data_IF_331336929697
#
_entry.id   IF_331336929697
#
_cell.length_a   1.000
_cell.length_b   1.000
_cell.length_c   1.000
_cell.angle_alpha   90.00
_cell.angle_beta   90.00
_cell.angle_gamma   90.00
#
_symmetry.space_group_name_H-M   'P 1'
#
loop_
_entity.id
_entity.type
_entity.pdbx_description
1 polymer ?
#
# COMPACT_ATOMS: atom_id res chain seq x y z
N UNK A 1 9.99 -3.03 -6.16
CA UNK A 1 9.42 -4.45 -7.38
C UNK A 1 9.06 -5.65 -6.89
N UNK A 2 7.60 -6.00 -6.33
CA UNK A 2 7.42 -7.38 -6.32
C UNK A 2 8.21 -8.87 -6.72
N UNK A 3 8.65 -9.65 -6.03
CA UNK A 3 9.30 -10.84 -6.51
C UNK A 3 9.00 -11.50 -7.99
N UNK A 4 7.75 -11.70 -7.71
CA UNK A 4 6.71 -12.39 -8.97
C UNK A 4 7.18 -11.73 -9.93
N UNK A 5 6.87 -9.90 -10.05
CA UNK A 5 7.13 -9.26 -11.42
C UNK A 5 8.56 -8.93 -11.74
N UNK A 6 9.92 -9.53 -10.91
CA UNK A 6 10.90 -10.15 -10.91
C UNK A 6 11.22 -10.85 -11.86
N UNK A 7 10.60 -11.81 -11.51
CA UNK A 7 10.48 -13.17 -12.45
C UNK A 7 9.87 -12.49 -13.82
N UNK A 8 9.21 -11.87 -14.12
CA UNK A 8 8.17 -11.16 -15.18
C UNK A 8 9.40 -10.20 -16.24
N UNK A 9 11.09 -9.60 -15.51
CA UNK A 9 11.69 -9.44 -16.58
C UNK A 9 12.05 -10.05 -17.87
N UNK A 10 12.70 -9.37 -19.15
CA UNK A 10 13.04 -10.17 -20.05
C UNK A 10 14.53 -9.69 -20.12
N UNK A 11 15.53 -10.52 -20.96
CA UNK A 11 16.67 -9.85 -21.56
C UNK A 11 17.83 -10.46 -19.98
N UNK A 12 18.89 -9.21 -20.13
CA UNK A 12 20.09 -9.91 -19.62
C UNK A 12 19.28 -10.26 -18.17
N UNK A 13 18.91 -9.49 -17.47
CA UNK A 13 18.59 -9.37 -16.28
C UNK A 13 17.80 -11.28 -15.74
N UNK A 14 16.59 -11.43 -16.81
CA UNK A 14 16.15 -12.94 -16.11
C UNK A 14 17.67 -14.46 -16.73
N UNK A 15 18.15 -13.60 -17.57
CA UNK A 15 19.02 -14.46 -17.79
C UNK A 15 19.93 -14.76 -16.49
N UNK A 16 20.45 -13.73 -16.07
CA UNK A 16 21.29 -14.06 -14.55
C UNK A 16 20.51 -14.55 -13.57
N UNK A 17 18.93 -13.99 -13.68
CA UNK A 17 18.29 -14.69 -11.99
C UNK A 17 18.52 -16.20 -12.64
N UNK A 18 18.57 -17.04 -13.64
CA UNK A 18 18.20 -18.29 -14.10
C UNK A 18 19.90 -19.30 -13.79
N UNK A 19 20.86 -18.20 -13.43
CA UNK A 19 21.94 -18.53 -13.88
C UNK A 19 22.37 -19.09 -12.46
N UNK A 20 21.78 -18.47 -11.43
CA UNK A 20 21.45 -19.30 -10.37
C UNK A 20 20.33 -19.65 -9.93
N UNK A 21 20.20 -20.98 -9.89
CA UNK A 21 18.81 -22.02 -8.75
C UNK A 21 18.54 -21.28 -7.83
N UNK A 22 19.50 -21.12 -6.71
CA UNK A 22 19.03 -20.87 -5.13
C UNK A 22 17.99 -19.19 -5.44
N UNK A 23 18.91 -18.51 -6.14
CA UNK A 23 18.26 -16.78 -6.58
C UNK A 23 16.91 -17.02 -6.96
N UNK A 24 16.60 -17.78 -7.82
CA UNK A 24 15.45 -18.15 -8.98
C UNK A 24 14.33 -18.49 -7.81
N UNK A 25 14.72 -19.74 -7.88
CA UNK A 25 13.78 -20.65 -6.60
C UNK A 25 13.26 -19.58 -5.36
N UNK A 26 14.22 -19.35 -4.15
CA UNK A 26 14.08 -17.88 -3.56
C UNK A 26 13.19 -17.19 -3.71
N UNK A 27 13.46 -16.18 -5.17
CA UNK A 27 11.92 -15.39 -5.86
C UNK A 27 10.90 -16.05 -5.99
N UNK A 28 10.99 -17.24 -6.48
CA UNK A 28 9.84 -17.92 -7.13
C UNK A 28 8.95 -18.00 -5.60
N UNK A 29 9.54 -18.76 -4.37
CA UNK A 29 8.56 -18.99 -3.04
C UNK A 29 8.25 -18.19 -2.25
N UNK A 30 8.36 -16.57 -3.23
CA UNK A 30 7.83 -14.98 -2.35
C UNK A 30 6.37 -15.09 -2.63
N UNK A 31 5.37 -14.98 -1.53
CA UNK A 31 3.87 -15.11 -1.73
C UNK A 31 3.67 -13.72 -0.67
N UNK A 32 3.15 -13.45 -1.75
CA UNK A 32 1.93 -12.13 -1.40
C UNK A 32 0.78 -11.98 -1.01
N UNK A 33 0.07 -11.62 0.12
CA UNK A 33 -1.86 -11.51 -0.17
C UNK A 33 -2.26 -10.11 -1.03
N UNK A 34 -3.60 -10.22 -1.61
CA UNK A 34 -4.30 -9.68 -2.12
C UNK A 34 -5.20 -8.64 -1.82
N UNK A 35 -5.54 -7.59 -2.02
CA UNK A 35 -6.20 -6.53 -1.63
C UNK A 35 -6.76 -5.57 -2.26
N UNK A 36 -7.62 -5.15 -1.96
CA UNK A 36 -8.54 -3.95 -2.62
C UNK A 36 -8.44 -2.69 -1.83
N UNK A 37 -8.10 -1.12 -2.03
CA UNK A 37 -8.42 -0.39 -1.63
C UNK A 37 -9.74 0.52 -1.95
N UNK A 38 -10.73 0.80 -1.42
CA UNK A 38 -11.62 1.91 -2.06
C UNK A 38 -11.28 3.21 -1.40
N UNK A 39 -11.12 4.11 -2.01
CA UNK A 39 -11.27 5.27 -1.93
C UNK A 39 -12.36 6.50 -2.04
N UNK A 40 -12.92 6.96 -0.84
CA UNK A 40 -14.53 7.94 -1.27
C UNK A 40 -13.82 9.38 -1.14
N UNK A 41 -14.75 10.01 -1.97
CA UNK A 41 -14.18 11.74 -1.26
C UNK A 41 -14.53 12.18 -1.98
N UNK A 42 -14.77 13.68 -1.26
CA UNK A 42 -16.07 14.86 -0.81
C UNK A 42 -15.49 16.05 -0.95
N UNK A 43 -16.15 16.85 -2.08
CA UNK A 43 -15.36 17.97 -2.10
C UNK A 43 -15.67 18.96 -1.05
N UNK A 44 -16.58 18.94 -1.18
CA UNK A 44 -17.39 19.87 0.59
C UNK A 44 -16.81 19.02 1.99
N UNK A 45 -16.73 20.46 2.68
CA UNK A 45 -16.61 19.10 3.83
C UNK A 45 -17.83 18.59 4.83
N UNK A 46 -18.12 17.45 4.67
CA UNK A 46 -19.48 17.01 5.14
C UNK A 46 -18.89 16.29 6.64
N UNK A 47 -19.83 16.24 7.66
CA UNK A 47 -19.58 15.80 8.82
C UNK A 47 -20.01 14.58 8.70
N UNK A 48 -18.44 12.94 9.26
CA UNK A 48 -19.15 12.06 9.50
C UNK A 48 -18.93 11.39 11.37
N UNK A 49 -20.30 11.54 11.08
CA UNK A 49 -20.27 11.34 13.02
C UNK A 49 -19.87 9.45 13.01
N UNK A 50 -18.87 9.41 12.96
CA UNK A 50 -17.99 8.33 13.56
C UNK A 50 -17.34 8.79 14.69
N UNK A 51 -17.29 8.22 16.08
CA UNK A 51 -16.29 8.41 17.03
C UNK A 51 -14.97 8.01 16.91
N UNK A 52 -14.24 7.54 15.83
CA UNK A 52 -13.70 7.03 15.69
C UNK A 52 -13.03 8.10 14.05
N UNK A 53 -11.41 7.52 14.34
CA UNK A 53 -10.72 8.18 12.79
C UNK A 53 -10.17 7.54 11.81
N UNK A 54 -10.02 5.71 12.68
CA UNK A 54 -9.34 4.71 11.83
C UNK A 54 -10.04 3.59 12.88
N UNK A 55 -10.94 2.31 12.20
CA UNK A 55 -11.23 1.11 12.87
C UNK A 55 -11.42 0.06 11.63
N UNK A 56 -10.28 -0.87 12.94
CA UNK A 56 -10.72 -2.48 12.14
C UNK A 56 -12.24 -2.84 12.02
N UNK A 57 -12.89 -3.54 11.20
CA UNK A 57 -13.85 -4.15 10.92
C UNK A 57 -13.41 -5.68 11.14
N UNK A 58 -14.34 -6.49 11.76
CA UNK A 58 -13.68 -7.83 12.31
C UNK A 58 -14.85 -8.58 12.06
N UNK A 59 -16.55 -8.54 12.23
CA UNK A 59 -17.63 -9.02 11.55
C UNK A 59 -18.35 -9.20 10.14
N UNK A 60 -17.44 -8.39 9.34
CA UNK A 60 -17.98 -7.95 8.04
C UNK A 60 -16.30 -8.94 6.74
N UNK A 61 -16.80 -9.97 6.14
CA UNK A 61 -16.65 -10.65 4.86
C UNK A 61 -15.32 -9.91 4.54
N UNK A 62 -15.88 -8.70 3.71
CA UNK A 62 -15.56 -7.52 2.86
C UNK A 62 -14.24 -6.82 3.23
N UNK A 63 -14.57 -6.00 4.27
CA UNK A 63 -13.52 -5.14 5.10
C UNK A 63 -13.22 -5.42 5.80
N UNK A 64 -11.96 -5.00 6.01
CA UNK A 64 -11.15 -5.32 7.46
C UNK A 64 -10.34 -4.05 8.13
N UNK A 65 -10.41 -2.82 7.37
CA UNK A 65 -10.09 -1.83 7.48
C UNK A 65 -10.86 -0.23 6.73
N UNK A 66 -11.13 0.73 8.02
CA UNK A 66 -11.59 1.79 7.25
C UNK A 66 -11.07 2.87 7.62
N UNK A 67 -10.76 4.25 7.40
CA UNK A 67 -10.26 5.23 7.38
C UNK A 67 -10.95 6.48 7.27
N UNK A 68 -11.05 7.30 8.43
CA UNK A 68 -11.61 8.91 7.75
C UNK A 68 -10.08 9.65 7.48
N UNK A 69 -9.62 9.80 6.35
CA UNK A 69 -8.32 10.39 6.57
C UNK A 69 -7.89 11.63 6.98
N UNK A 70 -8.60 12.79 6.79
CA UNK A 70 -8.33 13.56 7.02
C UNK A 70 -8.18 13.63 8.69
N UNK A 71 -9.29 13.07 9.09
CA UNK A 71 -9.16 12.89 11.09
C UNK A 71 -7.96 12.34 11.45
N UNK A 72 -7.67 11.08 10.81
CA UNK A 72 -6.54 10.02 10.89
C UNK A 72 -5.31 11.13 10.77
N UNK A 73 -5.04 12.26 9.46
CA UNK A 73 -3.61 13.35 9.81
C UNK A 73 -4.09 14.15 10.53
N UNK A 74 -4.78 14.52 11.42
CA UNK A 74 -4.91 15.49 12.23
C UNK A 74 -5.01 17.10 11.03
N UNK A 75 -6.28 16.50 10.02
CA UNK A 75 -7.06 17.93 9.22
C UNK A 75 -8.09 18.10 9.14
N UNK A 76 -8.49 18.17 10.13
CA UNK A 76 -10.09 18.37 10.31
C UNK A 76 -10.92 19.43 9.25
N UNK A 77 -10.58 20.22 8.92
CA UNK A 77 -10.77 20.99 7.95
C UNK A 77 -10.84 21.08 6.80
N UNK A 78 -9.89 20.15 5.87
CA UNK A 78 -9.98 19.26 4.27
C UNK A 78 -10.88 18.68 4.58
N UNK A 79 -11.83 18.82 3.67
CA UNK A 79 -12.45 17.61 2.66
C UNK A 79 -12.16 16.47 2.95
N UNK A 80 -13.08 15.50 3.78
CA UNK A 80 -12.90 13.81 3.92
C UNK A 80 -12.45 13.31 2.71
N UNK A 81 -11.68 12.36 3.38
CA UNK A 81 -11.29 11.20 2.40
C UNK A 81 -11.67 9.93 3.06
N UNK A 82 -12.76 8.78 2.55
CA UNK A 82 -12.51 7.87 3.42
C UNK A 82 -11.69 6.76 2.48
N UNK A 83 -11.22 5.97 3.09
CA UNK A 83 -10.38 4.58 2.71
C UNK A 83 -10.80 3.85 3.58
N UNK A 84 -11.17 2.77 2.43
CA UNK A 84 -11.08 1.00 3.08
C UNK A 84 -10.28 0.19 2.11
N UNK A 85 -10.62 -0.97 3.14
CA UNK A 85 -9.24 -2.10 2.53
C UNK A 85 -10.20 -3.22 2.69
N UNK A 86 -10.25 -4.12 1.92
CA UNK A 86 -10.96 -5.15 1.55
C UNK A 86 -10.20 -6.03 2.55
N UNK A 87 -10.63 -7.48 3.45
CA UNK A 87 -10.03 -8.72 3.70
C UNK A 87 -8.94 -8.92 2.93
N UNK A 88 -8.28 -9.98 3.06
CA UNK A 88 -6.95 -10.66 2.14
C UNK A 88 -7.92 -11.88 1.18
N UNK A 89 -9.18 -12.46 2.48
CA UNK A 89 -10.07 -13.71 1.81
C UNK A 89 -10.78 -12.80 0.35
N UNK A 90 -11.59 -11.39 0.53
CA UNK A 90 -12.37 -11.23 -0.26
C UNK A 90 -11.14 -11.12 -1.86
N UNK A 91 -10.06 -10.09 -1.20
CA UNK A 91 -8.90 -9.92 -2.43
C UNK A 91 -8.52 -10.41 -3.16
N UNK A 92 -8.09 -11.94 -2.75
CA UNK A 92 -7.70 -12.84 -3.13
C UNK A 92 -8.36 -13.74 -4.28
N UNK A 93 -9.82 -13.89 -3.72
CA UNK A 93 -10.75 -14.85 -4.21
C UNK A 93 -11.41 -13.01 -5.97
N UNK A 94 -11.42 -12.01 -5.81
CA UNK A 94 -11.24 -10.87 -6.96
C UNK A 94 -10.52 -10.85 -7.37
N UNK A 95 -8.74 -11.01 -7.60
CA UNK A 95 -7.81 -10.61 -7.36
C UNK A 95 -8.15 -10.35 -9.69
N UNK A 96 -8.57 -11.20 -9.95
CA UNK A 96 -8.36 -11.54 -11.36
C UNK A 96 -9.70 -10.61 -11.80
N UNK A 97 -10.56 -10.12 -11.06
CA UNK A 97 -11.86 -9.61 -11.64
C UNK A 97 -11.67 -8.02 -12.55
N UNK A 98 -12.81 -7.31 -13.12
CA UNK A 98 -12.17 -5.84 -13.22
C UNK A 98 -12.14 -5.22 -12.55
N UNK A 99 -11.53 -4.16 -12.35
CA UNK A 99 -11.76 -2.53 -11.03
C UNK A 99 -13.11 -2.65 -11.08
N UNK A 100 -13.41 -2.43 -12.30
CA UNK A 100 -14.78 -1.00 -12.29
C UNK A 100 -16.37 -2.34 -11.56
N UNK A 101 -15.80 -3.60 -11.71
CA UNK A 101 -17.23 -4.52 -11.14
C UNK A 101 -16.78 -4.51 -9.57
N UNK A 102 -15.66 -4.74 -9.33
CA UNK A 102 -15.33 -5.05 -7.84
C UNK A 102 -15.86 -3.28 -6.67
N UNK A 103 -15.25 -2.30 -7.38
CA UNK A 103 -15.18 -1.03 -7.15
C UNK A 103 -17.36 -0.65 -7.16
N UNK A 104 -18.03 -1.69 -7.86
CA UNK A 104 -19.42 -1.07 -7.88
C UNK A 104 -19.81 -2.08 -6.67
N UNK A 105 -19.37 -3.78 -6.46
CA UNK A 105 -19.97 -4.20 -5.54
C UNK A 105 -19.48 -4.09 -4.15
N UNK A 106 -18.16 -2.79 -4.17
CA UNK A 106 -17.59 -2.68 -2.58
C UNK A 106 -18.64 -1.22 -2.25
N UNK A 107 -19.01 -0.58 -3.62
CA UNK A 107 -19.72 1.03 -3.32
C UNK A 107 -20.73 0.29 -2.51
N UNK A 108 -21.62 -0.57 -3.22
CA UNK A 108 -23.05 -1.25 -2.67
C UNK A 108 -22.81 -1.91 -1.49
N UNK A 109 -21.88 -2.52 -1.20
CA UNK A 109 -21.70 -2.81 0.40
C UNK A 109 -21.00 -1.99 1.38
N UNK A 110 -20.39 -0.67 1.02
CA UNK A 110 -20.39 0.46 2.07
C UNK A 110 -21.79 0.90 2.21
N UNK A 111 -22.81 1.04 1.24
CA UNK A 111 -24.18 1.45 1.70
C UNK A 111 -24.53 0.74 2.40
N UNK A 112 -24.18 -0.50 3.15
CA UNK A 112 -25.17 -1.42 3.54
C UNK A 112 -24.53 -1.99 5.11
N UNK A 113 -23.07 -1.30 5.03
CA UNK A 113 -22.67 -1.58 6.08
C UNK A 113 -22.33 -0.03 6.58
N UNK A 114 -22.63 1.36 6.38
CA UNK A 114 -22.35 2.55 6.73
C UNK A 114 -23.64 3.22 5.76
N UNK A 115 -25.09 2.84 6.12
CA UNK A 115 -26.21 3.20 5.49
C UNK A 115 -26.47 5.06 5.57
N UNK A 116 -25.84 5.31 6.90
CA UNK A 116 -25.89 7.04 7.35
C UNK A 116 -24.49 7.85 6.28
N UNK A 117 -23.83 7.17 5.49
CA UNK A 117 -22.60 8.04 5.23
C UNK A 117 -23.27 8.74 3.97
N UNK A 118 -23.17 10.14 3.30
CA UNK A 118 -23.13 10.94 1.98
C UNK A 118 -22.71 10.17 1.12
N UNK A 119 -23.26 10.46 0.02
CA UNK A 119 -22.61 9.85 -1.17
C UNK A 119 -21.67 10.57 -1.34
N UNK A 120 -20.39 9.88 -2.13
CA UNK A 120 -19.63 10.78 -2.37
C UNK A 120 -19.49 11.44 -3.86
N UNK A 121 -18.73 12.26 -3.87
CA UNK A 121 -18.33 13.34 -5.07
C UNK A 121 -17.47 12.68 -6.13
N UNK A 122 -16.56 11.69 -5.50
CA UNK A 122 -15.57 10.89 -6.51
C UNK A 122 -14.88 9.48 -6.01
N UNK A 123 -14.87 8.70 -6.42
CA UNK A 123 -14.74 7.21 -5.81
C UNK A 123 -13.57 6.60 -6.85
N UNK A 124 -12.42 6.03 -5.87
CA UNK A 124 -11.21 5.53 -7.07
C UNK A 124 -11.38 4.47 -5.88
N UNK A 125 -11.30 3.57 -6.90
CA UNK A 125 -10.69 1.66 -6.56
C UNK A 125 -9.40 1.52 -6.59
N UNK A 126 -8.85 0.90 -6.02
CA UNK A 126 -7.16 0.53 -6.22
C UNK A 126 -6.70 -1.11 -5.98
N UNK A 127 -6.54 -2.20 -7.03
CA UNK A 127 -6.08 -3.34 -6.72
C UNK A 127 -4.50 -3.42 -6.35
N UNK A 128 -4.56 -4.07 -5.17
CA UNK A 128 -2.92 -4.55 -4.47
C UNK A 128 -2.96 -6.17 -4.95
N UNK A 129 -2.49 -6.54 -6.01
CA UNK A 129 -2.01 -7.77 -6.29
C UNK A 129 -1.13 -8.63 -5.06
N UNK A 130 -0.46 -7.65 -5.00
CA UNK A 130 0.97 -8.15 -4.50
C UNK A 130 0.97 -6.51 -2.99
N UNK A 131 0.07 -7.35 -2.48
CA UNK A 131 -0.29 -6.04 -1.28
C UNK A 131 0.40 -6.28 0.10
N UNK A 132 0.66 -7.33 1.04
CA UNK A 132 1.83 -7.58 2.01
C UNK A 132 2.33 -9.01 1.81
N UNK A 133 3.52 -8.83 2.34
CA UNK A 133 4.34 -9.86 1.68
C UNK A 133 3.70 -11.12 3.20
N UNK A 134 3.57 -12.54 2.47
CA UNK A 134 2.83 -13.65 3.46
C UNK A 134 4.17 -14.74 3.70
N UNK A 135 5.16 -14.88 2.26
CA UNK A 135 6.00 -15.24 2.20
C UNK A 135 7.07 -14.99 2.07
N UNK A 136 8.01 -14.19 2.55
CA UNK A 136 9.65 -13.79 2.21
C UNK A 136 10.35 -14.70 1.75
N UNK A 137 11.16 -13.94 0.89
CA UNK A 137 12.34 -14.93 0.73
C UNK A 137 13.20 -15.49 1.79
N UNK A 138 13.68 -16.85 1.33
CA UNK A 138 14.34 -17.24 2.78
C UNK A 138 15.71 -17.33 3.12
N UNK A 139 15.47 -16.84 4.18
CA UNK A 139 16.56 -16.11 5.29
C UNK A 139 16.68 -15.13 5.56
N UNK A 140 15.40 -13.97 4.72
CA UNK A 140 14.74 -12.60 4.78
C UNK A 140 16.23 -11.72 5.07
N UNK A 141 17.39 -12.11 4.03
CA UNK A 141 18.21 -11.29 4.06
C UNK A 141 18.33 -9.69 3.81
N UNK A 142 16.93 -8.86 3.36
CA UNK A 142 16.88 -7.65 3.11
C UNK A 142 17.09 -7.66 1.87
N UNK A 143 18.28 -8.13 1.18
CA UNK A 143 18.63 -7.96 -0.44
C UNK A 143 19.10 -9.53 -0.74
N UNK A 144 19.30 -9.34 -2.01
CA UNK A 144 19.75 -10.10 -2.89
C UNK A 144 20.80 -9.67 -3.70
N UNK A 145 22.06 -10.47 -3.81
CA UNK A 145 23.03 -9.77 -5.20
C UNK A 145 22.37 -10.98 -6.49
N UNK A 146 22.06 -10.09 -7.73
CA UNK A 146 21.93 -11.16 -8.38
C UNK A 146 23.25 -11.07 -9.35
N UNK A 147 24.28 -10.09 -9.54
CA UNK A 147 25.27 -9.91 -10.45
C UNK A 147 26.18 -8.99 -9.46
N UNK A 148 27.13 -9.28 -9.69
CA UNK A 148 28.56 -8.60 -8.73
C UNK A 148 28.83 -7.26 -9.91
N UNK A 149 29.35 -7.54 -11.11
CA UNK A 149 29.62 -6.57 -11.59
C UNK A 149 29.13 -6.99 -13.36
N UNK A 150 28.09 -5.85 -13.75
CA UNK A 150 27.91 -4.63 -13.20
C UNK A 150 26.77 -4.86 -12.24
N UNK A 151 27.12 -4.21 -10.76
CA UNK A 151 26.45 -4.83 -9.53
C UNK A 151 24.58 -4.40 -9.86
N UNK A 152 24.54 -5.72 -9.80
CA UNK A 152 22.62 -5.96 -9.76
C UNK A 152 21.85 -6.36 -8.37
N UNK A 153 21.16 -5.90 -7.69
CA UNK A 153 20.42 -5.94 -6.75
C UNK A 153 18.98 -6.31 -6.65
N UNK A 154 18.52 -6.87 -5.97
CA UNK A 154 16.85 -7.05 -5.80
C UNK A 154 16.80 -7.26 -4.27
N UNK A 155 15.94 -6.18 -3.85
CA UNK A 155 15.90 -5.77 -2.73
C UNK A 155 14.28 -5.19 -2.30
N UNK A 156 13.55 -4.66 -1.08
CA UNK A 156 12.36 -4.33 -0.83
C UNK A 156 12.00 -5.52 0.57
N UNK A 157 10.84 -5.26 -0.17
CA UNK A 157 9.79 -6.30 1.18
C UNK A 157 9.74 -7.47 1.36
N UNK A 158 9.68 -8.24 -0.08
CA UNK A 158 9.68 -9.63 -0.17
C UNK A 158 11.02 -10.47 0.44
N UNK A 159 11.94 -9.66 0.43
CA UNK A 159 13.34 -10.04 1.63
C UNK A 159 13.35 -9.69 2.54
N UNK A 160 12.54 -9.15 3.37
CA UNK A 160 12.17 -8.75 5.02
C UNK A 160 11.17 -9.70 5.60
N UNK A 161 11.31 -10.16 6.52
CA UNK A 161 10.50 -10.42 7.64
C UNK A 161 9.78 -9.20 7.73
N UNK A 162 8.69 -8.80 7.74
CA UNK A 162 7.40 -8.07 8.01
C UNK A 162 6.65 -8.38 9.16
N UNK A 163 6.60 -8.33 10.12
CA UNK A 163 6.11 -8.67 10.64
C UNK A 163 4.59 -8.33 10.76
N UNK A 164 3.53 -9.36 10.79
CA UNK A 164 1.66 -8.59 11.17
C UNK A 164 2.23 -8.25 12.27
N UNK A 165 1.21 -7.19 12.49
CA UNK A 165 0.99 -5.81 13.46
C UNK A 165 1.83 -5.12 13.82
N UNK A 166 1.86 -4.10 12.86
CA UNK A 166 1.49 -2.41 12.67
C UNK A 166 1.90 -1.84 11.83
N UNK A 167 0.66 -0.95 11.12
CA UNK A 167 0.78 -0.40 10.54
C UNK A 167 1.08 1.03 11.84
N UNK A 168 2.06 0.47 12.57
CA UNK A 168 2.05 1.97 13.49
C UNK A 168 2.54 2.83 12.69
N UNK A 169 2.55 4.34 12.68
CA UNK A 169 2.68 5.63 12.05
C UNK A 169 4.35 5.47 13.07
N UNK A 170 5.40 5.95 11.62
CA UNK A 170 6.43 6.55 12.39
C UNK A 170 6.24 7.62 11.95
N UNK A 171 6.17 8.41 12.91
CA UNK A 171 6.48 10.10 13.23
C UNK A 171 7.79 10.26 12.89
N UNK A 172 7.97 10.49 11.60
CA UNK A 172 9.33 11.71 12.06
C UNK A 172 9.20 13.10 12.16
N UNK A 173 9.61 13.60 13.45
CA UNK A 173 9.49 14.84 13.40
C UNK A 173 10.75 15.25 13.40
N UNK A 174 11.06 16.14 11.83
CA UNK A 174 12.60 16.42 11.80
C UNK A 174 12.65 18.10 12.66
N UNK A 175 13.11 18.02 13.70
CA UNK A 175 13.32 19.48 14.70
C UNK A 175 13.87 20.92 13.64
N UNK A 176 14.29 20.73 12.40
CA UNK A 176 15.46 21.24 12.18
C UNK A 176 15.74 21.79 10.52
N UNK A 177 14.20 22.00 9.30
CA UNK A 177 14.64 23.02 8.36
C UNK A 177 13.27 23.62 7.97
N UNK A 178 13.24 25.00 8.23
CA UNK A 178 12.64 25.65 7.37
C UNK A 178 12.81 25.99 5.96
N UNK A 179 12.59 25.78 5.18
CA UNK A 179 12.32 25.89 3.72
C UNK A 179 10.90 25.40 3.18
N UNK A 180 10.23 26.35 3.02
CA UNK A 180 9.29 26.81 2.05
C UNK A 180 9.52 26.09 0.74
N UNK A 181 9.48 24.92 -0.24
CA UNK A 181 8.85 25.26 -1.36
C UNK A 181 8.05 25.38 -2.26
N UNK A 182 7.96 26.05 -3.62
CA UNK A 182 6.41 26.42 -4.13
C UNK A 182 6.14 25.54 -5.22
N UNK A 183 4.92 24.81 -4.65
CA UNK A 183 4.17 23.96 -5.57
C UNK A 183 2.79 24.17 -5.61
N UNK A 184 2.46 25.90 -5.31
CA UNK A 184 0.97 26.35 -5.43
C UNK A 184 1.10 26.97 -6.51
N UNK A 185 0.97 26.43 -8.05
CA UNK A 185 0.20 27.16 -8.95
C UNK A 185 -0.05 25.91 -9.80
N UNK A 186 -2.00 25.60 -10.14
CA UNK A 186 -2.21 24.86 -10.99
C UNK A 186 -3.10 23.43 -10.32
N UNK A 187 -4.30 24.05 -10.27
CA UNK A 187 -5.57 23.14 -9.60
C UNK A 187 -5.57 22.20 -10.10
N UNK A 188 -4.67 20.89 -10.33
CA UNK A 188 -4.89 19.60 -10.72
C UNK A 188 -3.75 18.58 -9.77
N UNK A 189 -4.40 18.68 -8.39
CA UNK A 189 -3.75 17.60 -7.51
C UNK A 189 -3.55 16.35 -7.87
N UNK A 190 -3.78 15.70 -8.64
CA UNK A 190 -3.14 14.62 -8.95
C UNK A 190 -3.17 13.52 -7.90
N UNK A 191 -3.83 13.21 -7.44
CA UNK A 191 -3.27 11.75 -5.82
C UNK A 191 -2.83 10.87 -6.18
N UNK A 192 -1.62 10.79 -6.61
CA UNK A 192 -0.74 9.35 -6.89
C UNK A 192 0.03 9.45 -5.23
N UNK A 193 -0.19 10.47 -4.45
CA UNK A 193 0.70 10.43 -2.87
C UNK A 193 0.39 9.56 -1.81
N UNK A 194 -1.01 8.45 -2.50
CA UNK A 194 -0.54 7.61 -1.35
C UNK A 194 0.09 5.73 -2.02
N UNK A 195 1.17 5.45 -1.14
CA UNK A 195 2.49 4.77 -1.68
C UNK A 195 3.62 5.28 -1.56
N UNK A 196 4.34 4.75 -0.31
CA UNK A 196 5.46 4.64 0.10
C UNK A 196 6.32 5.56 0.90
N UNK A 197 6.75 5.00 1.75
CA UNK A 197 7.85 5.69 3.13
C UNK A 197 8.59 6.40 2.46
N UNK A 198 9.34 7.28 3.17
CA UNK A 198 10.98 8.19 2.97
C UNK A 198 11.34 6.67 4.27
N UNK A 199 12.19 6.01 4.75
CA UNK A 199 13.01 5.31 5.32
C UNK A 199 14.27 6.61 5.91
N UNK A 200 14.54 7.02 7.32
CA UNK A 200 15.77 7.30 7.16
C UNK A 200 17.15 6.57 7.29
N UNK A 201 17.73 6.99 6.38
CA UNK A 201 19.64 6.10 6.39
C UNK A 201 20.39 6.98 7.85
N UNK A 202 20.21 5.91 8.99
CA UNK A 202 21.18 5.71 10.02
C UNK A 202 22.63 6.23 9.53
N UNK A 203 22.95 7.35 9.63
CA UNK A 203 24.75 7.31 9.42
C UNK A 203 25.34 6.27 10.21
N UNK A 204 26.37 5.57 10.00
CA UNK A 204 27.47 4.61 10.60
C UNK A 204 28.43 5.89 11.11
N UNK A 205 28.66 6.37 11.45
CA UNK A 205 30.05 6.53 12.27
C UNK A 205 31.01 5.89 12.67
N UNK A 206 31.97 5.40 12.13
CA UNK A 206 33.20 5.26 12.44
C UNK A 206 33.58 5.06 14.18
N UNK A 207 34.11 4.10 15.21
CA UNK A 207 34.73 3.85 16.06
C UNK A 207 35.94 2.64 15.89
#
# INVERSE_FOLDING_TARGET
MPAPQILQLSGSVREKIKEDPSVENGLKSVKYSSRYALCLFYNAKIEIDEPWDVKYIYDDEIFRYVAIDNKKRNKPDSPPAIVLHTTITYGEENVERNISDVQSDLLDHVKKIFPGWPEPDFVKCQKWRYSQVVTPYPGNPGFIVVQQDPLLIACGDGFTKLQVLTITQLIITDPHTHRKSSWEQDGKAMYQGCWFWPYPVSRLHPT
#
